data_IF_891200206075
#
_entry.id   IF_891200206075
#
_cell.length_a   1.000
_cell.length_b   1.000
_cell.length_c   1.000
_cell.angle_alpha   90.00
_cell.angle_beta   90.00
_cell.angle_gamma   90.00
#
_symmetry.space_group_name_H-M   'P 1'
#
loop_
_entity.id
_entity.type
_entity.pdbx_description
1 polymer ?
#
# COMPACT_ATOMS: atom_id res chain seq x y z
N UNK A 1 -7.62 -3.76 2.15
CA UNK A 1 -6.63 -3.72 1.34
C UNK A 1 -6.43 -2.44 0.77
N UNK A 2 -5.06 -2.42 -0.31
CA UNK A 2 -4.74 -0.74 -0.49
C UNK A 2 -5.51 0.39 -0.51
N UNK A 3 -4.96 1.53 -0.03
CA UNK A 3 -5.82 2.59 -0.22
C UNK A 3 -6.46 3.28 -1.55
N UNK A 4 -7.60 3.76 -1.99
CA UNK A 4 -7.88 4.62 -3.44
C UNK A 4 -6.86 5.25 -3.69
N UNK A 5 -6.99 5.49 -4.46
CA UNK A 5 -6.09 6.44 -5.47
C UNK A 5 -7.00 7.37 -6.23
N UNK A 6 -8.11 8.22 -5.74
CA UNK A 6 -8.87 8.75 -5.82
C UNK A 6 -8.68 9.38 -5.29
N UNK A 7 -8.49 8.96 -3.57
CA UNK A 7 -8.52 9.74 -2.68
C UNK A 7 -7.08 11.14 -2.06
N UNK A 8 -5.95 10.30 -3.33
CA UNK A 8 -4.59 11.27 -3.08
C UNK A 8 -4.54 12.56 -4.11
N UNK A 9 -3.57 13.21 -3.06
CA UNK A 9 -3.67 14.43 -3.89
C UNK A 9 -2.34 14.68 -4.68
N UNK A 10 -2.70 15.05 -6.00
CA UNK A 10 -1.07 14.74 -7.14
C UNK A 10 -1.28 13.64 -7.63
N UNK A 11 0.30 13.43 -8.02
CA UNK A 11 -0.01 12.07 -8.49
C UNK A 11 0.87 11.51 -7.94
N UNK A 12 0.59 10.05 -7.57
CA UNK A 12 1.10 9.02 -7.02
C UNK A 12 2.12 8.03 -8.14
N UNK A 13 3.32 8.10 -7.28
CA UNK A 13 4.35 7.45 -8.18
C UNK A 13 3.77 6.04 -8.66
N UNK A 14 4.00 4.83 -9.84
CA UNK A 14 3.80 4.00 -9.77
C UNK A 14 4.47 2.73 -8.65
N UNK A 15 5.71 2.94 -8.49
CA UNK A 15 6.28 2.30 -7.51
C UNK A 15 5.33 2.11 -5.92
N UNK A 16 4.37 2.95 -5.91
CA UNK A 16 3.82 2.90 -4.85
C UNK A 16 2.21 2.48 -4.73
N UNK A 17 1.88 1.64 -5.73
CA UNK A 17 0.89 1.30 -6.59
C UNK A 17 0.64 -0.82 -6.34
N UNK A 18 0.33 -1.23 -5.75
CA UNK A 18 -0.14 -2.61 -5.58
C UNK A 18 -0.53 -3.13 -6.54
N UNK A 19 0.12 -4.04 -7.39
CA UNK A 19 0.13 -4.32 -8.66
C UNK A 19 -1.66 -5.56 -8.73
N UNK A 20 -1.77 -5.86 -7.27
CA UNK A 20 -2.71 -7.04 -6.98
C UNK A 20 -4.14 -6.38 -6.81
N UNK A 21 -3.83 -5.18 -6.30
CA UNK A 21 -5.44 -4.35 -6.15
C UNK A 21 -5.38 -2.92 -6.78
N UNK A 22 -4.40 -2.96 -7.30
CA UNK A 22 -4.27 -1.52 -7.96
C UNK A 22 -4.32 -0.39 -7.45
N UNK A 23 -4.25 -0.38 -5.93
CA UNK A 23 -4.45 0.33 -4.81
C UNK A 23 -3.46 1.34 -4.22
N UNK A 24 -2.90 2.25 -3.24
CA UNK A 24 -1.97 2.44 -3.01
C UNK A 24 -1.06 1.67 -1.91
N UNK A 25 0.22 1.57 -1.92
CA UNK A 25 0.56 0.47 -0.99
C UNK A 25 0.35 0.71 0.68
N UNK A 26 -0.62 -0.55 1.44
CA UNK A 26 -0.99 -0.10 2.68
C UNK A 26 -0.41 -1.46 2.89
N UNK A 27 0.33 -1.25 4.49
CA UNK A 27 1.33 -2.31 5.22
C UNK A 27 2.33 -3.39 4.43
N UNK A 28 2.75 -2.09 3.43
CA UNK A 28 3.87 -2.82 2.18
C UNK A 28 4.98 -4.02 2.72
N UNK A 29 4.86 -5.19 2.31
CA UNK A 29 6.00 -6.14 1.66
C UNK A 29 6.34 -6.30 0.48
N UNK A 30 8.02 -6.67 0.30
CA UNK A 30 8.66 -7.01 -0.46
C UNK A 30 8.99 -8.01 -0.64
N UNK A 31 9.19 -8.48 -1.93
CA UNK A 31 9.81 -10.02 -2.20
C UNK A 31 11.00 -9.56 -1.96
N UNK A 32 11.93 -10.44 -1.28
CA UNK A 32 13.23 -10.32 -1.43
C UNK A 32 13.99 -10.86 -2.60
N UNK A 33 13.84 -11.62 -3.41
CA UNK A 33 14.04 -12.42 -4.90
C UNK A 33 14.05 -11.50 -6.20
N UNK A 34 12.90 -10.73 -6.20
CA UNK A 34 12.83 -9.86 -7.18
C UNK A 34 12.34 -8.49 -6.88
N UNK A 35 12.19 -7.98 -5.57
CA UNK A 35 11.93 -6.59 -4.96
C UNK A 35 10.85 -6.17 -5.64
N UNK A 36 9.61 -6.47 -5.82
CA UNK A 36 8.45 -6.24 -6.31
C UNK A 36 7.68 -5.92 -4.64
N UNK A 37 7.09 -4.59 -4.47
CA UNK A 37 6.30 -4.71 -3.45
C UNK A 37 4.35 -4.74 -3.32
N UNK A 38 4.15 -5.04 -2.25
CA UNK A 38 2.54 -5.59 -2.76
C UNK A 38 1.99 -5.11 -0.93
N UNK A 39 1.00 -4.71 -0.98
CA UNK A 39 0.10 -4.98 0.17
C UNK A 39 0.13 -5.92 0.66
N UNK A 40 0.27 -6.40 2.20
CA UNK A 40 0.64 -7.21 2.94
C UNK A 40 -0.95 -8.14 2.78
N UNK A 41 -2.07 -7.77 3.45
CA UNK A 41 -3.05 -8.81 2.99
C UNK A 41 -3.41 -9.36 1.56
N UNK A 42 -2.97 -8.44 0.38
CA UNK A 42 -2.29 -8.91 -0.97
C UNK A 42 -2.34 -10.01 -1.03
N UNK A 43 -0.62 -9.81 -0.59
CA UNK A 43 0.00 -10.72 -0.81
C UNK A 43 0.39 -12.14 -0.38
N UNK A 44 -0.61 -12.16 1.31
CA UNK A 44 -0.60 -13.08 1.91
C UNK A 44 -2.56 -13.67 1.49
N UNK A 45 -3.11 -13.12 0.91
CA UNK A 45 -3.86 -14.18 0.31
C UNK A 45 -3.67 -14.92 -0.89
N UNK A 46 -2.64 -14.02 -2.22
CA UNK A 46 -2.18 -14.63 -3.27
C UNK A 46 -1.27 -15.65 -3.29
N UNK A 47 -0.51 -15.72 -2.15
CA UNK A 47 0.65 -16.84 -1.48
C UNK A 47 -0.10 -18.23 -1.06
N UNK A 48 -1.01 -17.79 -0.50
CA UNK A 48 -2.37 -18.75 -0.21
C UNK A 48 -3.06 -20.16 -1.54
N UNK A 49 -2.58 -19.51 -2.28
CA UNK A 49 -3.58 -19.57 -3.60
C UNK A 49 -2.45 -20.19 -4.37
N UNK A 50 -1.47 -19.04 -4.47
CA UNK A 50 -0.64 -19.50 -5.22
C UNK A 50 1.15 -18.81 -5.13
N UNK A 51 1.79 -19.95 -4.52
CA UNK A 51 3.33 -19.62 -4.14
C UNK A 51 4.07 -19.06 -5.22
N UNK A 52 3.80 -17.85 -5.63
CA UNK A 52 4.42 -16.98 -6.96
C UNK A 52 4.21 -15.41 -6.63
N UNK A 53 5.67 -15.34 -7.61
CA UNK A 53 4.96 -13.73 -7.22
C UNK A 53 3.76 -13.01 -8.58
N UNK A 54 2.87 -12.51 -8.18
CA UNK A 54 2.30 -12.09 -9.17
C UNK A 54 2.55 -11.39 -10.21
N UNK A 55 3.59 -10.44 -10.32
CA UNK A 55 4.28 -9.71 -11.75
C UNK A 55 5.09 -10.35 -12.45
N UNK A 56 6.19 -11.16 -11.72
CA UNK A 56 7.50 -12.35 -12.64
C UNK A 56 6.74 -13.72 -12.76
N UNK A 57 6.51 -13.84 -11.74
CA UNK A 57 5.77 -15.79 -11.54
C UNK A 57 6.57 -16.38 -10.72
N UNK A 58 7.78 -15.54 -10.19
CA UNK A 58 9.33 -16.21 -9.47
C UNK A 58 8.37 -16.88 -8.29
N UNK A 59 8.79 -18.47 -7.79
CA UNK A 59 8.97 -18.50 -6.66
C UNK A 59 8.78 -18.03 -5.62
N UNK A 60 7.98 -17.39 -4.18
CA UNK A 60 8.24 -16.98 -3.36
C UNK A 60 7.47 -17.56 -2.37
N UNK A 61 7.57 -17.50 -0.95
CA UNK A 61 6.97 -17.71 0.11
C UNK A 61 6.87 -16.67 1.16
N UNK A 62 6.02 -16.92 2.47
CA UNK A 62 5.26 -15.87 3.22
C UNK A 62 7.08 -15.45 3.79
N UNK A 63 8.09 -16.67 4.10
CA UNK A 63 9.12 -16.49 4.90
C UNK A 63 10.13 -15.42 3.45
N UNK A 64 9.63 -15.52 2.65
CA UNK A 64 10.93 -14.52 1.79
C UNK A 64 10.14 -13.29 1.60
N UNK A 65 9.14 -12.66 2.31
CA UNK A 65 8.58 -11.49 2.57
C UNK A 65 9.15 -10.44 3.32
N UNK A 66 9.50 -9.47 3.86
CA UNK A 66 10.18 -8.21 4.28
C UNK A 66 9.66 -7.13 4.27
N UNK A 67 9.75 -6.53 5.05
CA UNK A 67 9.11 -5.12 5.36
C UNK A 67 9.93 -4.07 4.18
N UNK A 68 9.30 -3.06 3.61
CA UNK A 68 10.11 -2.47 2.13
C UNK A 68 10.65 -1.77 2.82
N UNK A 69 11.74 -1.25 2.36
CA UNK A 69 12.94 -0.31 2.59
C UNK A 69 12.55 1.01 3.16
N UNK A 70 13.52 1.30 4.10
CA UNK A 70 12.80 3.11 4.43
C UNK A 70 12.41 4.26 4.07
N UNK A 71 13.33 4.20 3.00
CA UNK A 71 12.97 5.48 1.28
C UNK A 71 11.35 4.73 1.31
N UNK A 72 11.09 4.04 0.43
CA UNK A 72 9.72 3.92 0.18
C UNK A 72 8.27 4.00 1.40
N UNK A 73 8.79 3.63 2.25
CA UNK A 73 7.75 3.93 3.36
C UNK A 73 7.64 5.60 3.93
N UNK A 74 9.17 6.14 3.69
CA UNK A 74 8.91 7.68 4.10
C UNK A 74 8.10 8.56 2.43
N UNK A 75 8.13 7.66 1.75
CA UNK A 75 7.37 8.27 0.28
C UNK A 75 6.01 8.08 0.73
N UNK A 76 5.46 6.57 0.71
CA UNK A 76 4.96 7.05 1.20
C UNK A 76 3.95 7.90 1.91
N UNK A 77 4.60 8.10 3.35
CA UNK A 77 4.43 9.37 4.30
C UNK A 77 4.57 9.87 3.88
N UNK A 78 4.55 10.75 2.82
CA UNK A 78 4.34 12.14 2.39
C UNK A 78 3.44 12.28 1.56
N UNK A 79 2.56 11.24 1.22
CA UNK A 79 1.61 11.39 0.24
C UNK A 79 0.19 12.44 0.98
N UNK A 80 -0.35 13.09 0.48
CA UNK A 80 -1.47 13.58 1.00
C UNK A 80 -2.61 13.09 0.67
N UNK A 81 -3.70 12.63 1.35
CA UNK A 81 -5.02 11.79 1.24
C UNK A 81 -5.73 12.54 2.26
N UNK A 82 -7.08 12.29 0.86
CA UNK A 82 -8.28 12.99 2.05
C UNK A 82 -8.63 11.83 2.58
N UNK A 83 -9.56 12.26 3.80
CA UNK A 83 -10.56 11.32 4.57
C UNK A 83 -11.34 10.32 3.81
N UNK A 84 -11.88 9.43 4.40
CA UNK A 84 -12.51 8.81 3.73
C UNK A 84 -14.08 9.25 3.90
N UNK A 85 -14.07 9.59 5.17
CA UNK A 85 -15.35 10.72 5.82
C UNK A 85 -15.66 11.98 4.78
N UNK A 86 -15.02 11.61 4.02
CA UNK A 86 -15.36 12.93 3.15
C UNK A 86 -16.65 13.16 2.80
N UNK A 87 -17.52 11.93 2.13
CA UNK A 87 -18.89 11.80 1.92
C UNK A 87 -19.98 12.11 3.30
N UNK A 88 -19.03 12.20 4.50
CA UNK A 88 -20.00 12.53 6.14
C UNK A 88 -19.71 13.84 5.75
N UNK A 89 -18.87 14.81 5.24
CA UNK A 89 -18.53 16.42 5.46
C UNK A 89 -17.20 16.44 5.83
N UNK A 90 -16.07 15.62 5.91
CA UNK A 90 -14.78 15.80 6.35
C UNK A 90 -13.99 16.33 4.93
N UNK A 91 -13.69 17.35 5.35
CA UNK A 91 -12.56 18.21 3.78
C UNK A 91 -11.17 18.04 4.07
N UNK A 92 -10.91 17.45 5.54
CA UNK A 92 -9.71 17.01 6.10
C UNK A 92 -8.26 16.75 4.89
N UNK A 93 -7.04 17.12 3.96
CA UNK A 93 -6.31 16.47 3.70
C UNK A 93 -5.28 16.20 4.52
N UNK A 94 -4.83 15.60 4.79
CA UNK A 94 -3.61 15.16 5.49
C UNK A 94 -2.47 14.07 4.66
N UNK A 95 -1.30 13.92 5.82
CA UNK A 95 -0.34 12.78 5.42
C UNK A 95 -0.86 11.77 5.63
N UNK A 96 -0.30 10.39 4.54
CA UNK A 96 -1.12 9.13 4.91
C UNK A 96 -0.58 8.56 6.31
N UNK A 97 0.39 8.88 6.35
CA UNK A 97 1.31 8.88 8.16
C UNK A 97 0.04 8.91 8.93
N UNK A 98 0.01 10.45 9.12
CA UNK A 98 -1.38 10.52 10.03
C UNK A 98 -2.98 10.16 9.66
N UNK A 99 -3.25 9.89 8.92
CA UNK A 99 -4.45 9.17 8.18
C UNK A 99 -4.91 8.49 9.44
N UNK A 100 -4.57 7.56 9.79
CA UNK A 100 -4.90 6.43 11.12
C UNK A 100 -5.47 6.82 12.48
N UNK A 101 -4.47 8.21 12.49
CA UNK A 101 -4.78 8.73 14.10
C UNK A 101 -6.16 9.59 14.15
N UNK A 102 -6.26 10.28 12.71
CA UNK A 102 -7.33 11.14 12.18
C UNK A 102 -8.22 10.14 12.13
N UNK A 103 -9.17 9.13 11.66
CA UNK A 103 -9.81 8.40 11.49
C UNK A 103 -10.30 8.02 12.53
N UNK A 104 -9.60 7.68 13.78
CA UNK A 104 -9.71 7.50 14.92
C UNK A 104 -11.13 8.94 16.08
N UNK A 105 -10.09 10.08 15.27
CA UNK A 105 -11.04 10.97 15.45
C UNK A 105 -12.36 11.80 14.78
N UNK A 106 -12.35 11.67 13.58
CA UNK A 106 -13.14 11.90 12.79
C UNK A 106 -14.65 11.76 12.34
#
# INVERSE_FOLDING_TARGET
MGYDLTRFQGDVDEELICPICSGVLEEPLQAVACEHAFCRACITEWLSRQPTCPVDRNPITNSNLRAVPRILRNLLSRLNISCENAMYGCTLVLKLDTLATHIEEC
#
